data_IF_430684493521
#
_entry.id   IF_430684493521
#
_cell.length_a   1.000
_cell.length_b   1.000
_cell.length_c   1.000
_cell.angle_alpha   90.00
_cell.angle_beta   90.00
_cell.angle_gamma   90.00
#
_symmetry.space_group_name_H-M   'P 1'
#
loop_
_entity.id
_entity.type
_entity.pdbx_description
1 polymer ?
2 polymer ?
3 branched ?
4 water ?
#
# COMPACT_ATOMS: atom_id res chain seq x y z
N UNK A 1 -6.99 -13.20 -24.42
CA UNK A 1 -7.19 -13.64 -23.01
C UNK A 1 -8.61 -13.38 -22.60
N UNK A 2 -8.93 -13.75 -21.37
CA UNK A 2 -10.26 -13.50 -20.86
C UNK A 2 -10.18 -12.22 -20.03
N UNK A 3 -10.96 -11.22 -20.43
CA UNK A 3 -10.98 -9.93 -19.76
C UNK A 3 -12.05 -9.88 -18.70
N UNK A 4 -11.70 -9.37 -17.52
CA UNK A 4 -12.64 -9.24 -16.43
C UNK A 4 -12.77 -7.77 -16.07
N UNK A 5 -13.97 -7.24 -16.30
CA UNK A 5 -14.26 -5.84 -16.01
C UNK A 5 -15.11 -5.71 -14.75
N UNK A 6 -14.61 -4.96 -13.77
CA UNK A 6 -15.35 -4.78 -12.53
C UNK A 6 -15.97 -3.40 -12.39
N UNK A 7 -17.13 -3.35 -11.74
CA UNK A 7 -17.81 -2.10 -11.51
C UNK A 7 -18.50 -2.19 -10.16
N UNK A 8 -18.54 -1.08 -9.42
CA UNK A 8 -17.99 0.22 -9.84
C UNK A 8 -16.48 0.23 -9.65
N UNK A 9 -15.86 1.35 -9.98
CA UNK A 9 -14.42 1.47 -9.82
C UNK A 9 -14.11 1.84 -8.36
N UNK A 10 -15.02 2.60 -7.76
CA UNK A 10 -14.91 3.05 -6.36
C UNK A 10 -16.29 2.87 -5.73
N UNK A 11 -16.34 2.35 -4.50
CA UNK A 11 -17.63 2.12 -3.86
C UNK A 11 -17.73 2.64 -2.42
N UNK A 12 -18.39 3.80 -2.22
CA UNK A 12 -18.57 4.42 -0.90
C UNK A 12 -19.74 3.72 -0.20
N UNK A 13 -19.55 3.28 1.04
CA UNK A 13 -20.61 2.60 1.74
C UNK A 13 -20.57 2.87 3.24
N UNK A 14 -21.76 3.00 3.83
CA UNK A 14 -21.92 3.25 5.26
C UNK A 14 -21.73 1.99 6.07
N UNK A 15 -21.26 2.15 7.30
CA UNK A 15 -21.05 1.01 8.18
C UNK A 15 -22.36 0.27 8.40
N UNK A 16 -22.31 -1.06 8.40
CA UNK A 16 -23.49 -1.86 8.61
C UNK A 16 -24.35 -1.99 7.36
N UNK A 17 -24.00 -1.24 6.34
CA UNK A 17 -24.76 -1.27 5.09
C UNK A 17 -24.36 -2.43 4.18
N UNK A 18 -24.95 -2.45 2.99
CA UNK A 18 -24.69 -3.49 2.02
C UNK A 18 -23.92 -2.96 0.81
N UNK A 19 -22.94 -3.73 0.34
CA UNK A 19 -22.15 -3.34 -0.81
C UNK A 19 -22.26 -4.43 -1.86
N UNK A 20 -22.18 -4.04 -3.13
CA UNK A 20 -22.28 -5.02 -4.20
C UNK A 20 -21.31 -4.73 -5.34
N UNK A 21 -20.41 -5.68 -5.60
CA UNK A 21 -19.40 -5.57 -6.65
C UNK A 21 -19.70 -6.56 -7.77
N UNK A 22 -19.62 -6.11 -9.02
CA UNK A 22 -19.89 -6.99 -10.13
C UNK A 22 -18.64 -7.23 -10.95
N UNK A 23 -18.66 -8.34 -11.67
CA UNK A 23 -17.53 -8.75 -12.49
C UNK A 23 -18.07 -9.42 -13.75
N UNK A 24 -17.70 -8.86 -14.90
CA UNK A 24 -18.16 -9.40 -16.17
C UNK A 24 -16.98 -9.90 -16.99
N UNK A 25 -17.10 -11.09 -17.58
CA UNK A 25 -16.01 -11.62 -18.38
C UNK A 25 -16.32 -11.56 -19.87
N UNK A 26 -15.27 -11.56 -20.67
CA UNK A 26 -15.37 -11.49 -22.12
C UNK A 26 -15.84 -12.79 -22.77
N UNK A 27 -15.94 -13.86 -21.98
CA UNK A 27 -16.41 -15.15 -22.50
C UNK A 27 -16.89 -16.03 -21.35
N UNK A 28 -17.45 -17.19 -21.68
CA UNK A 28 -17.97 -18.07 -20.65
C UNK A 28 -16.85 -18.72 -19.84
N UNK A 29 -17.09 -18.85 -18.53
CA UNK A 29 -16.10 -19.43 -17.65
C UNK A 29 -16.44 -20.87 -17.25
N UNK A 30 -17.44 -21.44 -17.91
CA UNK A 30 -17.83 -22.81 -17.61
C UNK A 30 -16.80 -23.75 -18.21
N UNK A 31 -16.17 -24.54 -17.34
CA UNK A 31 -15.16 -25.50 -17.74
C UNK A 31 -15.81 -26.81 -18.20
N UNK A 32 -15.09 -27.56 -19.05
CA UNK A 32 -15.59 -28.84 -19.55
C UNK A 32 -16.02 -29.76 -18.41
N UNK A 33 -15.32 -29.68 -17.28
CA UNK A 33 -15.64 -30.53 -16.15
C UNK A 33 -16.83 -30.04 -15.36
N UNK A 34 -17.56 -29.07 -15.90
CA UNK A 34 -18.75 -28.57 -15.22
C UNK A 34 -18.60 -27.56 -14.10
N UNK A 35 -17.38 -27.14 -13.78
CA UNK A 35 -17.20 -26.14 -12.72
C UNK A 35 -16.96 -24.79 -13.36
N UNK A 36 -17.16 -23.72 -12.58
CA UNK A 36 -16.91 -22.37 -13.06
C UNK A 36 -15.90 -21.81 -12.06
N UNK A 37 -14.68 -21.57 -12.51
CA UNK A 37 -13.66 -21.08 -11.61
C UNK A 37 -13.51 -19.57 -11.51
N UNK A 38 -14.55 -18.92 -10.98
CA UNK A 38 -14.56 -17.47 -10.79
C UNK A 38 -14.41 -17.26 -9.27
N UNK A 39 -13.44 -16.45 -8.88
CA UNK A 39 -13.16 -16.21 -7.46
C UNK A 39 -13.09 -14.73 -7.10
N UNK A 40 -13.18 -14.44 -5.80
CA UNK A 40 -13.11 -13.06 -5.33
C UNK A 40 -12.04 -12.96 -4.26
N UNK A 41 -11.36 -11.81 -4.23
CA UNK A 41 -10.30 -11.56 -3.26
C UNK A 41 -10.41 -10.18 -2.64
N UNK A 42 -9.93 -10.05 -1.41
CA UNK A 42 -9.92 -8.77 -0.72
C UNK A 42 -8.48 -8.41 -0.39
N UNK A 43 -8.08 -7.20 -0.74
CA UNK A 43 -6.75 -6.73 -0.44
C UNK A 43 -6.85 -5.46 0.41
N UNK A 44 -6.44 -5.58 1.67
CA UNK A 44 -6.47 -4.45 2.59
C UNK A 44 -5.18 -3.64 2.41
N UNK A 45 -5.22 -2.35 2.76
CA UNK A 45 -4.06 -1.47 2.65
C UNK A 45 -2.77 -2.08 3.24
N UNK A 46 -1.75 -2.20 2.41
CA UNK A 46 -0.49 -2.76 2.88
C UNK A 46 -0.41 -4.29 2.88
N UNK A 47 -1.55 -4.96 2.96
CA UNK A 47 -1.60 -6.42 2.97
C UNK A 47 -1.74 -7.01 1.57
N UNK A 48 -1.49 -8.30 1.45
CA UNK A 48 -1.60 -8.99 0.16
C UNK A 48 -3.03 -9.46 -0.02
N UNK A 49 -3.42 -9.82 -1.26
CA UNK A 49 -4.81 -10.26 -1.43
C UNK A 49 -5.13 -11.54 -0.68
N UNK A 50 -6.36 -11.60 -0.18
CA UNK A 50 -6.86 -12.76 0.55
C UNK A 50 -8.09 -13.31 -0.16
N UNK A 51 -8.17 -14.62 -0.23
CA UNK A 51 -9.29 -15.30 -0.88
C UNK A 51 -10.53 -15.27 0.00
N UNK A 52 -11.66 -14.91 -0.60
CA UNK A 52 -12.91 -14.86 0.14
C UNK A 52 -13.87 -15.90 -0.40
N UNK A 53 -14.06 -15.87 -1.72
CA UNK A 53 -14.97 -16.76 -2.42
C UNK A 53 -14.27 -17.51 -3.54
N UNK A 54 -14.53 -18.81 -3.60
CA UNK A 54 -13.96 -19.62 -4.65
C UNK A 54 -15.09 -20.36 -5.37
N UNK A 55 -14.92 -20.55 -6.66
CA UNK A 55 -15.90 -21.23 -7.48
C UNK A 55 -17.29 -20.57 -7.40
N UNK A 56 -17.30 -19.27 -7.64
CA UNK A 56 -18.52 -18.48 -7.65
C UNK A 56 -19.19 -18.19 -6.32
N UNK A 57 -19.40 -19.21 -5.49
CA UNK A 57 -20.14 -19.01 -4.25
C UNK A 57 -19.65 -19.67 -2.97
N UNK A 58 -18.57 -20.43 -3.04
CA UNK A 58 -18.06 -21.09 -1.84
C UNK A 58 -17.19 -20.17 -1.03
N UNK A 59 -17.54 -19.99 0.24
CA UNK A 59 -16.77 -19.14 1.13
C UNK A 59 -15.51 -19.85 1.59
N UNK A 60 -14.40 -19.13 1.62
CA UNK A 60 -13.15 -19.72 2.06
C UNK A 60 -13.15 -19.80 3.58
N UNK A 61 -12.13 -20.45 4.15
CA UNK A 61 -12.05 -20.58 5.60
C UNK A 61 -11.94 -19.24 6.33
N UNK A 62 -12.68 -19.11 7.43
CA UNK A 62 -12.64 -17.90 8.22
C UNK A 62 -13.39 -16.74 7.62
N UNK A 63 -13.88 -16.92 6.40
CA UNK A 63 -14.64 -15.88 5.74
C UNK A 63 -16.03 -15.93 6.36
N UNK A 64 -16.47 -14.82 6.98
CA UNK A 64 -17.79 -14.74 7.62
C UNK A 64 -18.90 -15.01 6.61
N UNK A 65 -20.10 -15.27 7.09
CA UNK A 65 -21.23 -15.53 6.20
C UNK A 65 -21.80 -14.23 5.64
N UNK A 66 -21.08 -13.11 5.87
CA UNK A 66 -21.49 -11.80 5.37
C UNK A 66 -21.11 -11.68 3.89
N UNK A 67 -20.13 -12.47 3.48
CA UNK A 67 -19.66 -12.45 2.10
C UNK A 67 -20.29 -13.59 1.31
N UNK A 68 -21.02 -13.27 0.26
CA UNK A 68 -21.63 -14.30 -0.55
C UNK A 68 -21.48 -13.96 -2.04
N UNK A 69 -21.30 -14.98 -2.87
CA UNK A 69 -21.13 -14.73 -4.28
C UNK A 69 -22.08 -15.52 -5.17
N UNK A 70 -22.29 -15.01 -6.37
CA UNK A 70 -23.19 -15.66 -7.32
C UNK A 70 -22.68 -15.45 -8.74
N UNK A 71 -23.24 -16.23 -9.66
CA UNK A 71 -22.83 -16.13 -11.05
C UNK A 71 -24.01 -16.40 -11.97
N UNK A 72 -23.88 -15.97 -13.22
CA UNK A 72 -24.92 -16.14 -14.22
C UNK A 72 -24.36 -15.82 -15.59
N UNK A 73 -23.85 -16.84 -16.28
CA UNK A 73 -23.28 -16.63 -17.60
C UNK A 73 -21.91 -15.99 -17.49
N UNK A 74 -21.80 -14.73 -17.90
CA UNK A 74 -20.54 -14.02 -17.85
C UNK A 74 -20.61 -12.92 -16.81
N UNK A 75 -21.69 -12.89 -16.04
CA UNK A 75 -21.85 -11.89 -14.99
C UNK A 75 -21.75 -12.52 -13.63
N UNK A 76 -20.93 -11.93 -12.77
CA UNK A 76 -20.74 -12.43 -11.43
C UNK A 76 -20.83 -11.29 -10.43
N UNK A 77 -21.25 -11.63 -9.21
CA UNK A 77 -21.43 -10.62 -8.18
C UNK A 77 -20.95 -11.05 -6.81
N UNK A 78 -20.30 -10.13 -6.11
CA UNK A 78 -19.84 -10.36 -4.74
C UNK A 78 -20.73 -9.46 -3.88
N UNK A 79 -21.27 -9.99 -2.79
CA UNK A 79 -22.12 -9.19 -1.93
C UNK A 79 -21.61 -9.19 -0.50
N UNK A 80 -21.61 -8.03 0.13
CA UNK A 80 -21.18 -7.90 1.51
C UNK A 80 -22.28 -7.25 2.34
N UNK A 81 -22.92 -8.01 3.21
CA UNK A 81 -23.96 -7.44 4.04
C UNK A 81 -23.29 -6.98 5.34
N UNK A 82 -23.99 -6.14 6.11
CA UNK A 82 -23.47 -5.63 7.39
C UNK A 82 -21.99 -5.21 7.28
N UNK A 83 -21.68 -4.35 6.31
CA UNK A 83 -20.32 -3.86 6.09
C UNK A 83 -19.72 -3.27 7.36
N UNK A 84 -18.46 -3.56 7.63
CA UNK A 84 -17.82 -2.99 8.80
C UNK A 84 -16.39 -2.54 8.49
N UNK A 85 -15.89 -1.59 9.28
CA UNK A 85 -14.56 -1.02 9.10
C UNK A 85 -13.51 -1.92 8.48
N UNK A 86 -13.26 -3.07 9.11
CA UNK A 86 -12.27 -4.01 8.62
C UNK A 86 -12.47 -4.41 7.15
N UNK A 87 -13.65 -4.12 6.61
CA UNK A 87 -13.94 -4.47 5.23
C UNK A 87 -13.34 -3.56 4.17
N UNK A 88 -12.73 -2.45 4.56
CA UNK A 88 -12.17 -1.56 3.56
C UNK A 88 -11.00 -2.16 2.79
N UNK A 89 -10.88 -1.77 1.53
CA UNK A 89 -9.80 -2.28 0.70
C UNK A 89 -10.24 -2.44 -0.74
N UNK A 90 -9.46 -3.19 -1.51
CA UNK A 90 -9.81 -3.44 -2.90
C UNK A 90 -10.21 -4.89 -3.11
N UNK A 91 -11.36 -5.09 -3.75
CA UNK A 91 -11.87 -6.42 -4.03
C UNK A 91 -11.64 -6.73 -5.49
N UNK A 92 -11.08 -7.90 -5.76
CA UNK A 92 -10.79 -8.30 -7.13
C UNK A 92 -11.50 -9.60 -7.47
N UNK A 93 -11.85 -9.75 -8.75
CA UNK A 93 -12.43 -11.00 -9.19
C UNK A 93 -11.39 -11.61 -10.10
N UNK A 94 -11.33 -12.94 -10.13
CA UNK A 94 -10.37 -13.62 -10.98
C UNK A 94 -10.95 -14.95 -11.43
N UNK A 95 -10.44 -15.43 -12.57
CA UNK A 95 -10.91 -16.69 -13.10
C UNK A 95 -9.73 -17.59 -13.41
N UNK A 96 -9.94 -18.90 -13.26
CA UNK A 96 -8.92 -19.89 -13.54
C UNK A 96 -9.48 -21.02 -14.41
N UNK A 97 -10.50 -20.71 -15.19
CA UNK A 97 -11.08 -21.68 -16.10
C UNK A 97 -10.10 -21.76 -17.26
N UNK A 98 -9.63 -20.61 -17.73
CA UNK A 98 -8.67 -20.52 -18.83
C UNK A 98 -7.39 -19.91 -18.26
N UNK A 99 -6.53 -19.36 -19.12
CA UNK A 99 -5.32 -18.72 -18.61
C UNK A 99 -5.83 -17.73 -17.57
N UNK A 100 -5.36 -17.86 -16.32
CA UNK A 100 -5.80 -16.97 -15.23
C UNK A 100 -5.71 -15.47 -15.49
N UNK A 101 -6.79 -14.76 -15.19
CA UNK A 101 -6.83 -13.31 -15.36
C UNK A 101 -7.54 -12.71 -14.15
N UNK A 102 -7.29 -11.42 -13.91
CA UNK A 102 -7.90 -10.74 -12.77
C UNK A 102 -8.59 -9.48 -13.26
N UNK A 103 -9.58 -9.04 -12.49
CA UNK A 103 -10.29 -7.83 -12.86
C UNK A 103 -9.49 -6.61 -12.39
N UNK A 104 -9.92 -5.42 -12.81
CA UNK A 104 -9.24 -4.21 -12.44
C UNK A 104 -9.28 -3.85 -10.97
N UNK A 105 -10.32 -4.27 -10.28
CA UNK A 105 -10.42 -3.97 -8.87
C UNK A 105 -11.46 -2.93 -8.53
N UNK A 106 -11.94 -2.98 -7.30
CA UNK A 106 -12.95 -2.04 -6.83
C UNK A 106 -12.54 -1.64 -5.41
N UNK A 107 -12.29 -0.35 -5.22
CA UNK A 107 -11.92 0.12 -3.88
C UNK A 107 -13.19 0.37 -3.09
N UNK A 108 -13.28 -0.25 -1.92
CA UNK A 108 -14.44 -0.06 -1.06
C UNK A 108 -14.04 0.96 0.00
N UNK A 109 -14.76 2.06 0.06
CA UNK A 109 -14.49 3.10 1.04
C UNK A 109 -15.59 3.14 2.09
N UNK A 110 -15.22 3.40 3.33
CA UNK A 110 -16.18 3.47 4.41
C UNK A 110 -16.70 4.90 4.54
N UNK A 111 -17.99 5.07 4.30
CA UNK A 111 -18.63 6.36 4.40
C UNK A 111 -18.96 6.50 5.89
N UNK A 112 -18.23 7.35 6.60
CA UNK A 112 -18.47 7.54 8.02
C UNK A 112 -18.82 8.98 8.34
N UNK A 113 -19.08 9.26 9.60
CA UNK A 113 -19.45 10.62 10.04
C UNK A 113 -18.29 11.58 9.90
N UNK A 114 -18.59 12.80 9.45
CA UNK A 114 -17.57 13.81 9.29
C UNK A 114 -16.74 13.99 10.55
N UNK A 115 -15.47 14.32 10.36
CA UNK A 115 -14.56 14.53 11.48
C UNK A 115 -13.63 15.68 11.14
N UNK A 116 -13.59 16.68 12.01
CA UNK A 116 -12.73 17.82 11.81
C UNK A 116 -11.29 17.42 12.09
N UNK A 117 -10.34 17.99 11.34
CA UNK A 117 -8.91 17.71 11.49
C UNK A 117 -8.23 18.34 12.70
N UNK A 118 -7.08 17.79 13.04
CA UNK A 118 -6.26 18.27 14.12
C UNK A 118 -4.98 18.69 13.40
N UNK A 119 -4.60 19.95 13.52
CA UNK A 119 -3.42 20.43 12.84
C UNK A 119 -2.18 20.59 13.70
N UNK A 120 -1.06 20.17 13.13
CA UNK A 120 0.22 20.24 13.80
C UNK A 120 1.15 20.84 12.76
N UNK A 121 1.99 21.79 13.17
CA UNK A 121 2.92 22.37 12.22
C UNK A 121 4.31 22.09 12.76
N UNK A 122 5.17 21.58 11.89
CA UNK A 122 6.54 21.25 12.26
C UNK A 122 7.54 22.10 11.48
N UNK A 123 8.21 23.02 12.17
CA UNK A 123 9.17 23.84 11.41
C UNK A 123 10.25 22.90 10.90
N UNK A 124 11.08 23.39 9.97
CA UNK A 124 12.12 22.49 9.46
C UNK A 124 13.11 22.12 10.57
N UNK A 125 13.68 20.94 10.42
CA UNK A 125 14.69 20.46 11.35
C UNK A 125 15.99 21.05 10.83
N UNK A 126 16.90 21.43 11.73
CA UNK A 126 18.17 21.99 11.28
C UNK A 126 18.93 20.94 10.47
N UNK A 127 18.60 19.67 10.68
CA UNK A 127 19.26 18.59 9.96
C UNK A 127 19.05 18.63 8.45
N UNK A 128 18.00 19.32 8.02
CA UNK A 128 17.69 19.40 6.60
C UNK A 128 18.36 20.54 5.85
N UNK A 129 18.71 21.59 6.58
CA UNK A 129 19.30 22.80 6.00
C UNK A 129 20.48 22.63 5.05
N UNK A 130 21.39 21.72 5.32
CA UNK A 130 22.52 21.56 4.41
C UNK A 130 22.12 20.92 3.07
N UNK A 131 20.89 20.40 2.98
CA UNK A 131 20.43 19.81 1.73
C UNK A 131 20.15 20.92 0.72
N UNK A 132 20.03 22.15 1.21
CA UNK A 132 19.76 23.28 0.34
C UNK A 132 18.30 23.65 0.35
N UNK A 133 17.49 22.82 1.01
CA UNK A 133 16.07 23.07 1.09
C UNK A 133 15.57 22.92 2.51
N UNK A 134 14.42 23.52 2.78
CA UNK A 134 13.79 23.45 4.09
C UNK A 134 12.33 23.05 3.86
N UNK A 135 11.85 22.10 4.66
CA UNK A 135 10.47 21.62 4.51
C UNK A 135 9.68 21.88 5.76
N UNK A 136 8.64 22.69 5.63
CA UNK A 136 7.77 22.99 6.75
C UNK A 136 6.59 22.05 6.52
N UNK A 137 6.24 21.26 7.52
CA UNK A 137 5.14 20.32 7.37
C UNK A 137 3.93 20.69 8.22
N UNK A 138 2.75 20.60 7.59
CA UNK A 138 1.47 20.88 8.22
C UNK A 138 0.76 19.53 8.15
N UNK A 139 0.56 18.90 9.30
CA UNK A 139 -0.08 17.60 9.36
C UNK A 139 -1.53 17.69 9.82
N UNK A 140 -2.44 17.22 8.99
CA UNK A 140 -3.87 17.24 9.31
C UNK A 140 -4.22 15.80 9.62
N UNK A 141 -4.56 15.54 10.87
CA UNK A 141 -4.84 14.20 11.36
C UNK A 141 -6.29 13.89 11.72
N UNK A 142 -6.70 12.65 11.42
CA UNK A 142 -8.01 12.11 11.74
C UNK A 142 -9.25 12.88 11.29
N UNK A 143 -9.39 13.07 9.98
CA UNK A 143 -10.53 13.80 9.45
C UNK A 143 -11.30 12.98 8.42
N UNK A 144 -12.44 13.51 8.02
CA UNK A 144 -13.29 12.87 7.04
C UNK A 144 -14.38 13.89 6.74
N UNK A 145 -14.75 14.06 5.46
CA UNK A 145 -14.28 13.42 4.22
C UNK A 145 -12.79 13.60 3.95
N UNK A 146 -12.34 13.04 2.83
CA UNK A 146 -10.95 13.07 2.38
C UNK A 146 -10.52 14.44 1.86
N UNK A 147 -11.42 15.11 1.15
CA UNK A 147 -11.17 16.43 0.56
C UNK A 147 -10.82 17.47 1.60
N UNK A 148 -9.73 18.18 1.35
CA UNK A 148 -9.30 19.23 2.25
C UNK A 148 -8.35 20.12 1.46
N UNK A 149 -8.27 21.38 1.87
CA UNK A 149 -7.41 22.36 1.21
C UNK A 149 -6.48 22.98 2.23
N UNK A 150 -5.21 23.04 1.88
CA UNK A 150 -4.22 23.63 2.75
C UNK A 150 -3.62 24.81 2.02
N UNK A 151 -3.56 25.95 2.70
CA UNK A 151 -2.99 27.15 2.09
C UNK A 151 -1.79 27.54 2.94
N UNK A 152 -0.74 28.03 2.30
CA UNK A 152 0.44 28.45 3.03
C UNK A 152 0.67 29.95 2.92
N UNK A 153 1.04 30.55 4.05
CA UNK A 153 1.31 31.97 4.13
C UNK A 153 2.67 32.24 4.74
N UNK A 154 3.52 32.89 3.95
CA UNK A 154 4.86 33.24 4.43
C UNK A 154 4.83 34.73 4.67
N UNK A 155 4.88 35.13 5.94
CA UNK A 155 4.83 36.54 6.28
C UNK A 155 3.58 37.13 5.63
N UNK A 156 2.41 36.63 6.04
CA UNK A 156 1.16 37.12 5.50
C UNK A 156 0.86 36.79 4.05
N UNK A 157 1.88 36.71 3.21
CA UNK A 157 1.67 36.42 1.79
C UNK A 157 1.46 34.94 1.47
N UNK A 158 0.42 34.65 0.70
CA UNK A 158 0.10 33.29 0.30
C UNK A 158 1.17 32.77 -0.65
N UNK A 159 1.66 31.55 -0.41
CA UNK A 159 2.68 30.93 -1.23
C UNK A 159 2.10 29.67 -1.83
N UNK A 160 2.03 29.58 -3.15
CA UNK A 160 1.45 28.41 -3.79
C UNK A 160 2.44 27.36 -4.28
N UNK A 161 3.58 27.78 -4.82
CA UNK A 161 4.53 26.79 -5.31
C UNK A 161 5.49 26.32 -4.24
N UNK A 162 5.86 25.04 -4.33
CA UNK A 162 6.75 24.43 -3.36
C UNK A 162 5.97 23.50 -2.46
N UNK A 163 4.67 23.41 -2.70
CA UNK A 163 3.79 22.57 -1.90
C UNK A 163 3.52 21.18 -2.48
N UNK A 164 3.53 20.17 -1.62
CA UNK A 164 3.25 18.80 -1.99
C UNK A 164 2.28 18.24 -0.98
N UNK A 165 1.13 17.77 -1.45
CA UNK A 165 0.11 17.23 -0.56
C UNK A 165 -0.06 15.74 -0.84
N UNK A 166 -0.23 14.97 0.24
CA UNK A 166 -0.41 13.54 0.11
C UNK A 166 -1.25 13.00 1.25
N UNK A 167 -2.09 12.02 0.94
CA UNK A 167 -3.00 11.42 1.93
C UNK A 167 -2.62 10.00 2.36
N UNK A 168 -3.24 9.57 3.45
CA UNK A 168 -3.04 8.22 3.95
C UNK A 168 -4.26 7.47 3.43
N UNK A 169 -4.22 6.15 3.50
CA UNK A 169 -5.36 5.33 3.11
C UNK A 169 -6.32 5.50 4.28
N UNK A 170 -7.54 5.02 4.12
CA UNK A 170 -8.52 5.13 5.17
C UNK A 170 -8.15 4.18 6.31
N UNK A 171 -8.28 4.67 7.55
CA UNK A 171 -7.93 3.88 8.71
C UNK A 171 -8.94 2.75 9.03
N UNK A 172 -8.41 1.55 9.24
CA UNK A 172 -9.21 0.36 9.53
C UNK A 172 -10.06 0.47 10.79
N UNK A 173 -9.54 1.21 11.78
CA UNK A 173 -10.23 1.39 13.05
C UNK A 173 -11.36 2.42 12.98
N UNK A 174 -10.99 3.70 12.95
CA UNK A 174 -11.99 4.77 12.94
C UNK A 174 -12.38 5.33 11.58
N UNK A 175 -11.87 4.73 10.51
CA UNK A 175 -12.20 5.14 9.14
C UNK A 175 -11.96 6.60 8.75
N UNK A 176 -10.99 7.25 9.39
CA UNK A 176 -10.67 8.64 9.07
C UNK A 176 -9.45 8.71 8.17
N UNK A 177 -9.11 9.91 7.73
CA UNK A 177 -7.93 10.11 6.90
C UNK A 177 -6.99 11.08 7.58
N UNK A 178 -5.77 11.12 7.09
CA UNK A 178 -4.75 12.03 7.57
C UNK A 178 -4.07 12.46 6.28
N UNK A 179 -3.49 13.65 6.28
CA UNK A 179 -2.79 14.12 5.11
C UNK A 179 -1.77 15.13 5.57
N UNK A 180 -0.70 15.25 4.81
CA UNK A 180 0.35 16.19 5.14
C UNK A 180 0.63 17.11 3.99
N UNK A 181 0.84 18.38 4.30
CA UNK A 181 1.16 19.35 3.29
C UNK A 181 2.61 19.73 3.57
N UNK A 182 3.46 19.64 2.55
CA UNK A 182 4.85 19.96 2.75
C UNK A 182 5.28 21.09 1.85
N UNK A 183 5.70 22.20 2.46
CA UNK A 183 6.17 23.36 1.73
C UNK A 183 7.67 23.28 1.76
N UNK A 184 8.28 23.21 0.58
CA UNK A 184 9.73 23.13 0.52
C UNK A 184 10.30 24.39 -0.11
N UNK A 185 11.24 25.03 0.59
CA UNK A 185 11.85 26.25 0.11
C UNK A 185 13.35 26.08 0.04
N UNK A 186 14.03 27.02 -0.62
CA UNK A 186 15.49 26.97 -0.68
C UNK A 186 15.83 27.45 0.73
N UNK A 187 16.97 27.03 1.26
CA UNK A 187 17.36 27.44 2.61
C UNK A 187 17.27 28.96 2.82
N UNK A 188 17.84 29.75 1.91
CA UNK A 188 17.81 31.19 2.08
C UNK A 188 16.42 31.82 1.96
N UNK A 189 15.56 31.21 1.17
CA UNK A 189 14.20 31.72 1.03
C UNK A 189 13.57 31.59 2.41
N UNK A 190 13.80 30.45 3.05
CA UNK A 190 13.26 30.18 4.37
C UNK A 190 13.76 31.18 5.43
N UNK A 191 15.02 31.60 5.33
CA UNK A 191 15.56 32.52 6.34
C UNK A 191 15.29 33.99 6.10
N UNK A 192 14.72 34.32 4.94
CA UNK A 192 14.38 35.70 4.63
C UNK A 192 12.95 36.00 5.06
N UNK A 193 12.36 35.10 5.85
CA UNK A 193 10.99 35.27 6.33
C UNK A 193 10.90 34.73 7.73
N UNK A 194 9.92 35.20 8.50
CA UNK A 194 9.79 34.78 9.89
C UNK A 194 8.52 34.03 10.28
N UNK A 195 7.40 34.36 9.67
CA UNK A 195 6.15 33.68 9.99
C UNK A 195 5.72 32.69 8.93
N UNK A 196 5.49 31.46 9.37
CA UNK A 196 5.04 30.42 8.48
C UNK A 196 3.70 29.95 9.00
N UNK A 197 2.68 30.11 8.16
CA UNK A 197 1.34 29.74 8.54
C UNK A 197 0.65 28.84 7.52
N UNK A 198 0.00 27.79 7.99
CA UNK A 198 -0.76 26.95 7.08
C UNK A 198 -2.18 27.00 7.58
N UNK A 199 -3.09 27.20 6.64
CA UNK A 199 -4.50 27.26 6.97
C UNK A 199 -5.14 26.09 6.27
N UNK A 200 -5.96 25.37 7.01
CA UNK A 200 -6.66 24.23 6.47
C UNK A 200 -8.15 24.52 6.49
N UNK A 201 -8.80 24.23 5.39
CA UNK A 201 -10.23 24.40 5.24
C UNK A 201 -10.81 23.04 4.93
N UNK A 202 -11.71 22.59 5.79
CA UNK A 202 -12.35 21.29 5.62
C UNK A 202 -13.85 21.49 5.67
N UNK A 203 -14.60 20.50 5.21
CA UNK A 203 -16.06 20.58 5.21
C UNK A 203 -16.56 20.86 6.63
N UNK A 204 -15.87 20.29 7.62
CA UNK A 204 -16.25 20.46 9.01
C UNK A 204 -16.10 21.86 9.61
N UNK A 205 -16.01 22.89 8.76
CA UNK A 205 -15.87 24.25 9.27
C UNK A 205 -15.85 25.34 8.19
N UNK A 206 -16.12 26.57 8.60
CA UNK A 206 -16.12 27.72 7.68
C UNK A 206 -14.79 28.44 7.86
N UNK A 207 -14.47 28.74 9.13
CA UNK A 207 -13.23 29.42 9.48
C UNK A 207 -12.05 28.46 9.40
N UNK A 208 -10.99 28.86 8.71
CA UNK A 208 -9.77 28.06 8.52
C UNK A 208 -9.06 27.67 9.80
N UNK A 209 -8.61 26.42 9.87
CA UNK A 209 -7.88 25.97 11.03
C UNK A 209 -6.48 26.50 10.77
N UNK A 210 -6.04 27.45 11.60
CA UNK A 210 -4.72 28.04 11.40
C UNK A 210 -3.71 27.55 12.41
N UNK A 211 -2.49 27.33 11.92
CA UNK A 211 -1.38 26.89 12.75
C UNK A 211 -0.17 27.58 12.16
N UNK A 212 0.66 28.15 13.01
CA UNK A 212 1.85 28.83 12.52
C UNK A 212 2.91 28.93 13.60
N UNK A 213 4.14 29.20 13.17
CA UNK A 213 5.25 29.33 14.09
C UNK A 213 6.09 30.49 13.61
N UNK A 214 6.87 31.04 14.53
CA UNK A 214 7.76 32.14 14.21
C UNK A 214 9.12 31.63 14.62
N UNK A 215 10.16 32.07 13.92
CA UNK A 215 11.51 31.64 14.24
C UNK A 215 12.07 32.52 15.36
N UNK B 1 -2.26 -20.46 9.75
CA UNK B 1 -1.08 -21.35 10.00
C UNK B 1 -0.29 -21.57 8.71
N UNK B 2 -0.94 -21.36 7.56
CA UNK B 2 -0.26 -21.50 6.29
C UNK B 2 0.56 -20.24 6.13
N UNK B 3 1.82 -20.38 5.78
CA UNK B 3 2.70 -19.23 5.64
C UNK B 3 3.45 -19.24 4.31
N UNK B 4 3.47 -18.10 3.64
CA UNK B 4 4.17 -17.96 2.36
C UNK B 4 4.98 -16.67 2.41
N UNK B 5 6.29 -16.75 2.15
CA UNK B 5 7.11 -15.56 2.21
C UNK B 5 8.11 -15.42 1.07
N UNK B 6 7.94 -14.36 0.28
CA UNK B 6 8.82 -14.08 -0.86
C UNK B 6 9.96 -13.14 -0.49
N UNK B 7 10.96 -13.06 -1.37
CA UNK B 7 12.10 -12.19 -1.17
C UNK B 7 12.88 -12.10 -2.47
N UNK B 8 13.80 -11.14 -2.54
CA UNK B 8 14.62 -10.99 -3.73
C UNK B 8 14.34 -9.78 -4.62
N UNK B 9 13.46 -8.90 -4.18
CA UNK B 9 13.14 -7.74 -5.00
C UNK B 9 14.21 -6.66 -4.99
N UNK B 10 13.98 -5.60 -5.74
CA UNK B 10 14.94 -4.52 -5.80
C UNK B 10 14.86 -3.78 -7.12
N UNK B 11 15.87 -2.98 -7.41
CA UNK B 11 15.91 -2.21 -8.65
C UNK B 11 16.79 -2.90 -9.67
N UNK B 12 16.32 -3.00 -10.92
CA UNK B 12 17.09 -3.63 -11.99
C UNK B 12 17.03 -2.77 -13.25
N UNK B 13 18.02 -2.93 -14.13
CA UNK B 13 18.10 -2.15 -15.37
C UNK B 13 17.43 -2.87 -16.53
N UNK B 14 17.12 -2.54 -17.65
CA UNK B 14 16.57 -3.37 -18.74
C UNK B 14 17.65 -4.24 -19.36
N UNK B 15 17.54 -4.14 -19.25
CA UNK B 15 17.26 -5.51 -19.61
C UNK B 15 18.09 -6.52 -18.83
N UNK B 16 18.04 -6.42 -17.50
CA UNK B 16 18.81 -7.32 -16.65
C UNK B 16 18.05 -8.55 -16.17
N UNK B 17 18.64 -9.26 -15.21
CA UNK B 17 18.04 -10.46 -14.66
C UNK B 17 17.80 -10.29 -13.17
N UNK B 18 17.00 -11.19 -12.61
CA UNK B 18 16.68 -11.16 -11.19
C UNK B 18 15.95 -12.44 -10.81
N UNK B 19 16.22 -12.93 -9.61
CA UNK B 19 15.59 -14.16 -9.14
C UNK B 19 14.84 -13.97 -7.83
N UNK B 20 13.59 -14.44 -7.80
CA UNK B 20 12.77 -14.33 -6.60
C UNK B 20 12.62 -15.69 -5.93
N UNK B 21 12.46 -15.68 -4.62
CA UNK B 21 12.30 -16.92 -3.87
C UNK B 21 11.04 -16.88 -3.04
N UNK B 22 10.46 -18.04 -2.80
CA UNK B 22 9.28 -18.13 -1.97
C UNK B 22 9.36 -19.34 -1.09
N UNK B 23 9.12 -19.14 0.20
CA UNK B 23 9.19 -20.21 1.16
C UNK B 23 7.83 -20.39 1.79
N UNK B 24 7.31 -21.60 1.71
CA UNK B 24 6.01 -21.91 2.29
C UNK B 24 6.19 -22.80 3.50
N UNK B 25 5.21 -22.80 4.39
CA UNK B 25 5.26 -23.64 5.58
C UNK B 25 3.82 -23.77 6.06
N UNK B 26 3.54 -24.82 6.84
CA UNK B 26 2.19 -24.98 7.35
C UNK B 26 1.35 -25.97 6.57
N UNK B 27 1.90 -26.52 5.50
CA UNK B 27 1.17 -27.50 4.68
C UNK B 27 2.15 -28.38 3.92
N UNK B 28 1.72 -29.58 3.55
CA UNK B 28 2.62 -30.45 2.80
C UNK B 28 2.84 -29.81 1.43
N UNK B 29 3.88 -28.99 1.37
CA UNK B 29 4.25 -28.27 0.16
C UNK B 29 4.17 -29.08 -1.13
N UNK B 30 4.72 -30.28 -1.12
CA UNK B 30 4.74 -31.14 -2.30
C UNK B 30 3.39 -31.52 -2.91
N UNK B 31 2.31 -31.41 -2.14
CA UNK B 31 0.98 -31.74 -2.63
C UNK B 31 0.28 -30.61 -3.40
N UNK B 32 0.92 -29.46 -3.53
CA UNK B 32 0.27 -28.34 -4.20
C UNK B 32 0.99 -27.67 -5.36
N UNK B 33 0.22 -27.13 -6.31
CA UNK B 33 0.82 -26.39 -7.40
C UNK B 33 1.16 -25.05 -6.78
N UNK B 34 2.15 -24.37 -7.34
CA UNK B 34 2.56 -23.07 -6.84
C UNK B 34 2.50 -22.06 -7.97
N UNK B 35 2.17 -20.82 -7.64
CA UNK B 35 2.02 -19.76 -8.63
C UNK B 35 2.81 -18.50 -8.29
N UNK B 36 2.97 -17.66 -9.30
CA UNK B 36 3.62 -16.35 -9.16
C UNK B 36 2.67 -15.41 -9.86
N UNK B 37 2.28 -14.35 -9.16
CA UNK B 37 1.38 -13.33 -9.70
C UNK B 37 2.00 -11.97 -9.40
N UNK B 38 2.00 -11.09 -10.39
CA UNK B 38 2.56 -9.76 -10.19
C UNK B 38 1.48 -8.69 -10.29
N UNK B 39 1.74 -7.56 -9.65
CA UNK B 39 0.81 -6.45 -9.62
C UNK B 39 1.57 -5.17 -9.97
N UNK B 40 1.08 -4.45 -10.98
CA UNK B 40 1.70 -3.21 -11.42
C UNK B 40 0.61 -2.15 -11.52
N UNK B 41 0.96 -0.87 -11.40
CA UNK B 41 -0.11 0.13 -11.51
C UNK B 41 -0.52 0.39 -12.96
N UNK B 42 0.10 -0.33 -13.89
CA UNK B 42 -0.23 -0.16 -15.32
C UNK B 42 -1.12 -1.30 -15.83
N UNK B 43 -0.95 -2.49 -15.27
CA UNK B 43 -1.75 -3.63 -15.71
C UNK B 43 -2.47 -4.36 -14.59
N UNK B 44 -2.41 -3.83 -13.37
CA UNK B 44 -3.07 -4.48 -12.25
C UNK B 44 -2.49 -5.88 -12.00
N UNK B 45 -3.31 -6.78 -11.48
CA UNK B 45 -2.84 -8.13 -11.21
C UNK B 45 -2.69 -8.97 -12.47
N UNK B 46 -1.53 -9.60 -12.59
CA UNK B 46 -1.27 -10.43 -13.76
C UNK B 46 -0.62 -11.73 -13.36
N UNK B 47 -1.23 -12.83 -13.81
CA UNK B 47 -0.70 -14.16 -13.52
C UNK B 47 0.58 -14.29 -14.33
N UNK B 48 1.63 -14.83 -13.72
CA UNK B 48 2.89 -14.95 -14.44
C UNK B 48 3.23 -16.40 -14.80
N UNK B 49 3.27 -17.25 -13.80
CA UNK B 49 3.62 -18.64 -14.05
C UNK B 49 3.09 -19.60 -13.00
N UNK B 50 3.16 -20.88 -13.34
CA UNK B 50 2.70 -21.94 -12.46
C UNK B 50 3.57 -23.16 -12.69
N UNK B 51 3.80 -23.92 -11.63
CA UNK B 51 4.58 -25.13 -11.72
C UNK B 51 3.82 -26.18 -10.90
N UNK B 52 3.52 -27.32 -11.53
CA UNK B 52 2.75 -28.36 -10.86
C UNK B 52 3.51 -29.36 -9.95
N UNK B 53 3.00 -30.60 -9.86
CA UNK B 53 3.60 -31.60 -8.99
C UNK B 53 4.64 -32.55 -9.57
N UNK B 54 5.27 -33.32 -8.69
CA UNK B 54 6.29 -34.32 -9.05
C UNK B 54 5.68 -35.34 -10.00
N UNK B 55 4.50 -35.84 -9.63
CA UNK B 55 3.80 -36.81 -10.44
C UNK B 55 3.45 -36.22 -11.80
N UNK B 56 3.45 -34.89 -11.90
CA UNK B 56 3.13 -34.21 -13.14
C UNK B 56 4.40 -33.88 -13.92
N UNK B 57 5.52 -34.39 -13.44
CA UNK B 57 6.80 -34.13 -14.09
C UNK B 57 7.09 -32.63 -14.01
N UNK B 58 6.59 -32.00 -12.95
CA UNK B 58 6.78 -30.57 -12.72
C UNK B 58 6.42 -29.70 -13.90
N UNK B 59 5.31 -30.03 -14.56
CA UNK B 59 4.83 -29.26 -15.70
C UNK B 59 4.77 -27.79 -15.28
N UNK B 60 5.22 -26.91 -16.19
CA UNK B 60 5.20 -25.48 -15.93
C UNK B 60 4.38 -24.78 -16.99
N UNK B 61 3.82 -23.63 -16.64
CA UNK B 61 3.02 -22.84 -17.58
C UNK B 61 3.29 -21.37 -17.34
N UNK B 62 3.58 -20.64 -18.41
CA UNK B 62 3.87 -19.23 -18.30
C UNK B 62 2.89 -18.36 -19.08
N UNK B 63 2.76 -17.11 -18.63
CA UNK B 63 1.89 -16.15 -19.30
C UNK B 63 2.62 -15.80 -20.58
N UNK B 64 1.85 -15.54 -21.64
CA UNK B 64 2.41 -15.22 -22.95
C UNK B 64 3.47 -14.14 -22.91
N UNK B 65 3.28 -13.12 -22.06
CA UNK B 65 4.21 -12.01 -21.97
C UNK B 65 5.57 -12.32 -21.30
N UNK B 66 5.68 -13.44 -20.58
CA UNK B 66 6.96 -13.75 -19.95
C UNK B 66 7.54 -15.03 -20.50
N UNK B 67 6.80 -15.68 -21.38
CA UNK B 67 7.23 -16.94 -21.98
C UNK B 67 8.58 -16.75 -22.66
N UNK B 68 9.54 -17.56 -22.27
CA UNK B 68 10.85 -17.46 -22.87
C UNK B 68 11.78 -16.50 -22.17
N UNK B 69 11.32 -15.87 -21.09
CA UNK B 69 12.16 -14.95 -20.35
C UNK B 69 12.19 -15.34 -18.88
N UNK B 70 11.07 -15.85 -18.40
CA UNK B 70 10.93 -16.24 -17.00
C UNK B 70 10.90 -17.75 -16.88
N UNK B 71 11.48 -18.26 -15.80
CA UNK B 71 11.51 -19.69 -15.53
C UNK B 71 11.12 -19.91 -14.08
N UNK B 72 10.16 -20.79 -13.87
CA UNK B 72 9.69 -21.10 -12.52
C UNK B 72 10.19 -22.49 -12.17
N UNK B 73 10.55 -22.69 -10.91
CA UNK B 73 11.04 -23.99 -10.46
C UNK B 73 10.71 -24.19 -9.00
N UNK B 74 10.77 -25.42 -8.54
CA UNK B 74 10.48 -25.71 -7.15
C UNK B 74 11.45 -26.74 -6.56
N UNK B 75 11.49 -26.78 -5.23
CA UNK B 75 12.34 -27.69 -4.51
C UNK B 75 11.50 -28.16 -3.33
N UNK B 76 10.78 -29.26 -3.54
CA UNK B 76 9.89 -29.82 -2.52
C UNK B 76 10.52 -30.10 -1.16
N UNK B 77 11.81 -30.41 -1.13
CA UNK B 77 12.48 -30.70 0.13
C UNK B 77 12.59 -29.46 1.01
N UNK B 78 12.87 -28.31 0.42
CA UNK B 78 13.00 -27.08 1.19
C UNK B 78 11.74 -26.19 1.13
N UNK B 79 10.66 -26.75 0.60
CA UNK B 79 9.37 -26.03 0.49
C UNK B 79 9.54 -24.66 -0.14
N UNK B 80 10.30 -24.59 -1.22
CA UNK B 80 10.55 -23.35 -1.91
C UNK B 80 10.19 -23.41 -3.39
N UNK B 81 9.96 -22.23 -3.96
CA UNK B 81 9.65 -22.11 -5.37
C UNK B 81 10.33 -20.82 -5.80
N UNK B 82 10.96 -20.84 -6.96
CA UNK B 82 11.70 -19.69 -7.45
C UNK B 82 11.21 -19.18 -8.79
N UNK B 83 11.55 -17.94 -9.08
CA UNK B 83 11.19 -17.34 -10.35
C UNK B 83 12.39 -16.60 -10.91
N UNK B 84 12.98 -17.18 -11.94
CA UNK B 84 14.14 -16.61 -12.62
C UNK B 84 13.62 -15.64 -13.68
N UNK B 85 14.08 -14.40 -13.64
CA UNK B 85 13.61 -13.43 -14.62
C UNK B 85 14.74 -12.81 -15.43
N UNK B 86 14.68 -12.95 -16.75
CA UNK B 86 15.72 -12.44 -17.62
C UNK B 86 15.21 -11.46 -18.65
N UNK B 87 16.13 -10.65 -19.18
CA UNK B 87 15.81 -9.65 -20.18
C UNK B 87 14.63 -8.84 -19.69
N UNK B 88 14.68 -8.47 -18.41
CA UNK B 88 13.61 -7.69 -17.80
C UNK B 88 13.36 -6.39 -18.55
N UNK B 89 12.11 -5.96 -18.53
CA UNK B 89 11.70 -4.73 -19.18
C UNK B 89 10.93 -3.88 -18.20
N UNK B 90 10.77 -2.61 -18.55
CA UNK B 90 10.07 -1.68 -17.70
C UNK B 90 8.70 -2.25 -17.33
N UNK B 91 8.09 -2.95 -18.27
CA UNK B 91 6.76 -3.55 -18.06
C UNK B 91 6.77 -4.62 -16.99
N UNK B 92 7.95 -5.18 -16.71
CA UNK B 92 8.02 -6.21 -15.69
C UNK B 92 8.01 -5.62 -14.28
N UNK B 93 7.98 -4.29 -14.20
CA UNK B 93 7.96 -3.61 -12.93
C UNK B 93 6.64 -3.87 -12.19
N UNK B 94 6.75 -4.19 -10.91
CA UNK B 94 5.59 -4.45 -10.08
C UNK B 94 5.92 -5.28 -8.86
N UNK B 95 4.90 -5.57 -8.07
CA UNK B 95 5.03 -6.38 -6.87
C UNK B 95 4.76 -7.83 -7.26
N UNK B 96 5.66 -8.73 -6.88
CA UNK B 96 5.49 -10.14 -7.23
C UNK B 96 5.05 -10.95 -6.04
N UNK B 97 3.94 -11.66 -6.20
CA UNK B 97 3.40 -12.49 -5.13
C UNK B 97 3.55 -13.96 -5.44
N UNK B 98 3.81 -14.71 -4.39
CA UNK B 98 3.91 -16.15 -4.49
C UNK B 98 2.58 -16.64 -3.91
N UNK B 99 1.90 -17.55 -4.61
CA UNK B 99 0.62 -18.05 -4.11
C UNK B 99 0.51 -19.56 -4.27
N UNK B 100 -0.34 -20.18 -3.47
CA UNK B 100 -0.53 -21.62 -3.58
C UNK B 100 -1.70 -21.94 -4.52
N UNK B 101 -1.58 -23.06 -5.23
CA UNK B 101 -2.65 -23.50 -6.11
C UNK B 101 -3.55 -24.31 -5.19
N UNK B 102 -4.59 -23.67 -4.69
CA UNK B 102 -5.50 -24.35 -3.78
C UNK B 102 -6.28 -25.51 -4.36
N UNK B 103 -6.60 -26.45 -3.49
CA UNK B 103 -7.37 -27.64 -3.88
C UNK B 103 -8.76 -27.20 -4.32
N UNK B 104 -9.21 -26.07 -3.78
CA UNK B 104 -10.52 -25.51 -4.08
C UNK B 104 -10.63 -24.82 -5.45
N UNK B 105 -9.55 -24.88 -6.23
CA UNK B 105 -9.56 -24.29 -7.57
C UNK B 105 -9.10 -22.85 -7.74
N UNK B 106 -8.58 -22.24 -6.68
CA UNK B 106 -8.11 -20.87 -6.74
C UNK B 106 -6.82 -20.72 -5.94
N UNK B 107 -6.07 -19.66 -6.22
CA UNK B 107 -4.85 -19.39 -5.50
C UNK B 107 -5.30 -18.96 -4.11
N UNK B 108 -5.18 -19.85 -3.13
CA UNK B 108 -5.67 -19.58 -1.78
C UNK B 108 -4.80 -18.81 -0.81
N UNK B 109 -3.50 -19.05 -0.82
CA UNK B 109 -2.64 -18.31 0.10
C UNK B 109 -1.58 -17.54 -0.64
N UNK B 110 -1.49 -16.26 -0.32
CA UNK B 110 -0.53 -15.37 -0.94
C UNK B 110 0.47 -14.88 0.09
N UNK B 111 1.66 -14.55 -0.38
CA UNK B 111 2.68 -14.04 0.49
C UNK B 111 2.50 -12.54 0.58
N UNK B 112 3.39 -11.88 1.31
CA UNK B 112 3.33 -10.43 1.47
C UNK B 112 3.75 -9.73 0.20
N UNK B 113 4.53 -10.42 -0.62
CA UNK B 113 4.99 -9.86 -1.87
C UNK B 113 6.35 -9.19 -1.76
N UNK B 114 7.04 -9.07 -2.89
CA UNK B 114 8.34 -8.42 -2.92
C UNK B 114 8.32 -7.52 -4.17
N UNK B 115 8.75 -6.28 -4.01
CA UNK B 115 8.72 -5.35 -5.13
C UNK B 115 9.92 -5.41 -6.09
N UNK B 116 9.65 -5.15 -7.37
CA UNK B 116 10.67 -5.17 -8.41
C UNK B 116 10.52 -3.92 -9.27
N UNK B 117 11.61 -3.19 -9.46
CA UNK B 117 11.56 -2.00 -10.30
C UNK B 117 12.62 -2.11 -11.35
N UNK B 118 12.18 -2.08 -12.61
CA UNK B 118 13.08 -2.16 -13.75
C UNK B 118 13.19 -0.75 -14.28
N UNK B 119 14.36 -0.14 -14.09
CA UNK B 119 14.58 1.23 -14.53
C UNK B 119 16.06 1.51 -14.74
N UNK B 120 16.36 2.52 -15.55
CA UNK B 120 17.75 2.89 -15.82
C UNK B 120 18.25 3.92 -14.82
N UNK B 121 17.38 4.31 -13.89
CA UNK B 121 17.74 5.27 -12.84
C UNK B 121 18.35 4.43 -11.72
N UNK B 122 19.28 5.00 -10.95
CA UNK B 122 19.89 4.25 -9.86
C UNK B 122 19.22 4.44 -8.51
N UNK B 123 19.56 3.55 -7.60
CA UNK B 123 19.02 3.55 -6.25
C UNK B 123 19.59 4.66 -5.36
N UNK B 124 18.70 5.25 -4.55
CA UNK B 124 19.10 6.32 -3.65
C UNK B 124 18.40 6.07 -2.34
N UNK B 125 19.19 5.90 -1.27
CA UNK B 125 18.64 5.66 0.05
C UNK B 125 17.99 6.93 0.54
N UNK B 126 16.94 6.82 1.36
CA UNK B 126 16.23 7.98 1.89
C UNK B 126 16.95 8.82 2.94
N UNK B 127 16.57 10.10 3.02
CA UNK B 127 17.10 11.00 4.03
C UNK B 127 15.95 11.15 5.01
N UNK B 128 16.23 11.11 6.31
CA UNK B 128 15.15 11.22 7.30
C UNK B 128 15.32 12.39 8.26
N UNK B 129 14.31 13.25 8.35
CA UNK B 129 14.38 14.40 9.24
C UNK B 129 13.31 14.26 10.30
N UNK B 130 13.56 14.80 11.49
CA UNK B 130 12.56 14.71 12.55
C UNK B 130 11.47 15.76 12.46
N UNK B 131 10.25 15.36 12.73
CA UNK B 131 9.12 16.29 12.73
C UNK B 131 8.82 16.40 14.22
N UNK B 132 9.15 17.56 14.79
CA UNK B 132 8.98 17.80 16.22
C UNK B 132 8.24 19.11 16.54
N UNK B 133 7.43 19.10 17.61
CA UNK B 133 6.67 20.26 18.05
C UNK B 133 7.54 21.46 18.41
N UNK B 134 6.50 20.64 16.66
CA UNK B 134 6.99 22.01 16.67
C UNK B 134 6.49 22.93 17.78
N UNK B 135 7.29 23.03 18.84
CA UNK B 135 7.02 23.87 20.01
C UNK B 135 5.69 24.62 19.94
N UNK B 136 4.65 24.05 20.55
CA UNK B 136 3.31 24.65 20.54
C UNK B 136 2.51 24.22 21.77
N UNK B 137 1.24 24.62 21.83
CA UNK B 137 0.35 24.28 22.94
C UNK B 137 -0.44 23.00 22.62
N UNK B 138 -0.57 22.12 23.61
CA UNK B 138 -1.28 20.86 23.46
C UNK B 138 -2.76 20.97 23.06
N UNK B 139 -3.03 20.89 21.76
CA UNK B 139 -4.41 20.97 21.26
C UNK B 139 -4.58 20.14 19.99
N UNK B 140 -4.24 18.86 20.08
CA UNK B 140 -4.37 17.97 18.93
C UNK B 140 -3.99 16.53 19.27
N UNK B 141 -4.91 15.83 19.92
CA UNK B 141 -4.69 14.43 20.31
C UNK B 141 -3.31 14.20 20.93
N UNK B 142 -1.86 13.70 22.67
CA UNK B 142 -1.47 14.99 23.23
C UNK B 142 -0.33 15.59 22.41
N UNK B 143 0.63 14.74 22.03
CA UNK B 143 1.75 15.22 21.22
C UNK B 143 1.95 14.37 19.96
N UNK B 144 2.16 15.05 18.83
CA UNK B 144 2.38 14.36 17.57
C UNK B 144 3.82 14.49 17.09
N UNK B 145 4.42 13.35 16.80
CA UNK B 145 5.81 13.29 16.32
C UNK B 145 5.83 12.60 14.96
N UNK B 146 6.92 12.78 14.23
CA UNK B 146 7.01 12.13 12.94
C UNK B 146 8.39 12.08 12.33
N UNK B 147 8.49 11.36 11.22
CA UNK B 147 9.74 11.24 10.47
C UNK B 147 9.45 11.57 9.01
N UNK B 148 10.19 12.55 8.48
CA UNK B 148 10.03 12.97 7.09
C UNK B 148 11.06 12.22 6.28
N UNK B 149 10.59 11.32 5.41
CA UNK B 149 11.47 10.50 4.57
C UNK B 149 11.52 11.08 3.18
N UNK B 150 12.64 11.71 2.82
CA UNK B 150 12.75 12.31 1.50
C UNK B 150 13.84 11.72 0.63
N UNK B 151 13.78 12.09 -0.64
CA UNK B 151 14.76 11.69 -1.64
C UNK B 151 15.21 10.27 -1.83
N UNK B 152 14.29 9.33 -1.99
CA UNK B 152 14.71 7.95 -2.20
C UNK B 152 14.15 7.39 -3.49
N UNK B 153 14.78 6.33 -3.98
CA UNK B 153 14.37 5.66 -5.20
C UNK B 153 15.06 4.30 -5.28
N UNK B 154 14.32 3.26 -5.64
CA UNK B 154 12.90 3.31 -5.97
C UNK B 154 12.04 3.14 -4.73
N UNK B 155 10.77 2.89 -4.96
CA UNK B 155 9.83 2.64 -3.89
C UNK B 155 10.02 1.13 -3.66
N UNK B 156 9.55 0.59 -2.54
CA UNK B 156 8.86 1.23 -1.43
C UNK B 156 9.79 1.49 -0.25
N UNK B 157 9.21 2.05 0.80
CA UNK B 157 9.93 2.32 2.03
C UNK B 157 8.93 2.00 3.12
N UNK B 158 9.31 1.22 4.11
CA UNK B 158 8.37 0.94 5.17
C UNK B 158 8.80 1.65 6.45
N UNK B 159 7.82 2.16 7.20
CA UNK B 159 8.10 2.85 8.45
C UNK B 159 7.38 2.20 9.61
N UNK B 160 8.09 2.04 10.72
CA UNK B 160 7.52 1.48 11.94
C UNK B 160 8.01 2.32 13.10
N UNK B 161 7.36 2.20 14.26
CA UNK B 161 7.74 2.96 15.44
C UNK B 161 8.06 2.05 16.61
N UNK B 162 9.15 2.36 17.31
CA UNK B 162 9.58 1.53 18.44
C UNK B 162 9.66 0.07 17.99
N UNK B 163 10.15 -0.12 16.77
CA UNK B 163 10.32 -1.44 16.15
C UNK B 163 9.03 -2.20 15.94
N UNK B 164 7.89 -1.52 15.98
CA UNK B 164 6.63 -2.20 15.79
C UNK B 164 5.85 -2.25 17.09
N UNK B 165 6.56 -2.13 18.21
CA UNK B 165 5.90 -2.14 19.50
C UNK B 165 4.85 -1.04 19.53
N UNK B 166 5.15 0.10 18.91
CA UNK B 166 4.23 1.23 18.85
C UNK B 166 3.46 1.19 17.54
N UNK B 167 2.19 0.81 17.60
CA UNK B 167 1.39 0.73 16.37
C UNK B 167 0.01 1.40 16.43
N UNK B 168 -0.33 2.00 17.56
CA UNK B 168 -1.61 2.69 17.68
C UNK B 168 -1.48 4.14 17.27
N UNK B 169 -2.36 4.59 16.38
CA UNK B 169 -2.31 5.97 15.96
C UNK B 169 -1.12 6.32 15.08
N UNK B 170 -0.63 5.35 14.32
CA UNK B 170 0.48 5.59 13.41
C UNK B 170 -0.15 5.98 12.08
N UNK B 171 0.34 7.06 11.49
CA UNK B 171 -0.20 7.55 10.22
C UNK B 171 0.90 7.76 9.18
N UNK B 172 0.79 7.08 8.05
CA UNK B 172 1.80 7.19 7.01
C UNK B 172 1.16 7.49 5.65
N UNK B 173 1.34 8.70 5.16
CA UNK B 173 0.77 9.11 3.87
C UNK B 173 1.47 8.32 2.77
N UNK B 174 0.89 8.30 1.58
CA UNK B 174 1.52 7.55 0.52
C UNK B 174 2.62 8.38 -0.10
N UNK B 175 3.55 7.71 -0.76
CA UNK B 175 4.66 8.39 -1.38
C UNK B 175 4.22 9.21 -2.56
N UNK B 176 5.02 10.21 -2.92
CA UNK B 176 4.77 11.04 -4.07
C UNK B 176 6.10 11.20 -4.81
N UNK B 177 6.07 11.01 -6.12
CA UNK B 177 7.26 11.12 -6.95
C UNK B 177 7.38 12.53 -7.54
N UNK B 178 8.48 13.21 -7.23
CA UNK B 178 8.72 14.55 -7.75
C UNK B 178 10.21 14.78 -7.93
N UNK B 179 10.56 15.48 -9.00
CA UNK B 179 11.97 15.77 -9.32
C UNK B 179 12.78 14.48 -9.44
N UNK B 180 12.11 13.36 -9.68
CA UNK B 180 12.79 12.10 -9.81
C UNK B 180 12.97 11.33 -8.51
N UNK B 181 12.39 11.83 -7.43
CA UNK B 181 12.51 11.16 -6.14
C UNK B 181 11.20 11.07 -5.37
N UNK B 182 11.15 10.10 -4.47
CA UNK B 182 9.97 9.90 -3.65
C UNK B 182 10.21 10.51 -2.29
N UNK B 183 9.13 10.68 -1.55
CA UNK B 183 9.21 11.21 -0.21
C UNK B 183 7.86 10.92 0.42
N UNK B 184 7.84 10.78 1.75
CA UNK B 184 6.62 10.54 2.48
C UNK B 184 6.81 10.98 3.91
N UNK B 185 5.77 10.82 4.72
CA UNK B 185 5.83 11.19 6.12
C UNK B 185 5.11 10.14 6.91
N UNK B 186 5.58 9.91 8.13
CA UNK B 186 4.94 8.97 9.02
C UNK B 186 4.93 9.65 10.37
N UNK B 187 3.75 9.76 10.96
CA UNK B 187 3.61 10.41 12.25
C UNK B 187 2.83 9.53 13.20
N UNK B 188 3.07 9.72 14.49
CA UNK B 188 2.39 8.95 15.52
C UNK B 188 1.98 9.94 16.60
N UNK B 189 0.90 9.64 17.30
CA UNK B 189 0.45 10.52 18.37
C UNK B 189 0.59 9.78 19.70
N UNK B 190 1.18 10.46 20.68
CA UNK B 190 1.37 9.86 22.00
C UNK B 190 1.01 10.84 23.10
N UNK B 191 0.71 10.32 24.32
CA UNK B 191 0.35 11.14 25.48
C UNK B 191 1.48 12.09 25.87
N UNK B 192 1.15 13.37 26.06
CA UNK B 192 2.15 14.37 26.41
C UNK B 192 2.95 14.05 27.66
N UNK B 193 2.69 12.89 28.26
CA UNK B 193 3.40 12.46 29.46
C UNK B 193 4.45 11.43 29.07
N UNK B 194 4.03 10.48 28.24
CA UNK B 194 4.90 9.41 27.76
C UNK B 194 5.98 9.92 26.80
N UNK B 195 6.27 11.22 26.87
CA UNK B 195 7.29 11.83 26.03
C UNK B 195 7.60 13.22 26.62
N UNK B 196 8.89 13.59 26.71
CA UNK B 196 10.10 12.84 26.34
C UNK B 196 10.55 11.82 27.36
N UNK B 197 9.84 11.74 28.48
CA UNK B 197 10.19 10.80 29.54
C UNK B 197 10.49 9.42 28.93
N UNK B 198 9.71 9.02 27.94
CA UNK B 198 9.92 7.73 27.29
C UNK B 198 10.49 7.87 25.88
N UNK B 199 11.10 6.80 25.40
CA UNK B 199 11.76 6.75 24.10
C UNK B 199 10.88 6.45 22.89
N UNK B 200 10.88 7.35 21.91
CA UNK B 200 10.12 7.15 20.69
C UNK B 200 11.05 7.25 19.49
N UNK B 201 11.08 6.20 18.67
CA UNK B 201 11.93 6.16 17.50
C UNK B 201 11.17 5.65 16.28
N UNK B 202 11.63 6.03 15.09
CA UNK B 202 11.00 5.55 13.87
C UNK B 202 12.01 4.66 13.17
N UNK B 203 11.51 3.60 12.55
CA UNK B 203 12.32 2.63 11.84
C UNK B 203 11.94 2.69 10.36
N UNK B 204 12.81 3.28 9.56
CA UNK B 204 12.58 3.43 8.12
C UNK B 204 13.43 2.41 7.35
N UNK B 205 12.74 1.50 6.67
CA UNK B 205 13.42 0.47 5.89
C UNK B 205 13.27 0.75 4.40
N UNK B 206 14.35 0.52 3.65
CA UNK B 206 14.38 0.74 2.21
C UNK B 206 15.06 -0.50 1.62
N UNK B 207 14.26 -1.53 1.26
CA UNK B 207 14.74 -2.78 0.69
C UNK B 207 15.75 -2.66 -0.46
N UNK B 208 15.46 -1.81 -1.43
CA UNK B 208 16.32 -1.61 -2.59
C UNK B 208 17.75 -1.24 -2.23
N UNK B 209 17.94 -0.55 -1.11
CA UNK B 209 19.27 -0.15 -0.67
C UNK B 209 19.64 -0.95 0.56
N UNK B 210 18.75 -1.87 0.93
CA UNK B 210 18.97 -2.74 2.07
C UNK B 210 19.31 -1.97 3.34
N UNK B 211 18.69 -0.82 3.50
CA UNK B 211 18.95 -0.02 4.69
C UNK B 211 17.78 0.00 5.67
N UNK B 212 18.13 0.08 6.94
CA UNK B 212 17.19 0.13 8.03
C UNK B 212 17.68 1.37 8.75
N UNK B 213 16.83 2.38 8.89
CA UNK B 213 17.27 3.59 9.56
C UNK B 213 16.47 3.81 10.82
N UNK B 214 17.19 3.96 11.93
CA UNK B 214 16.58 4.14 13.23
C UNK B 214 16.86 5.55 13.75
N UNK B 215 15.81 6.31 13.98
CA UNK B 215 15.96 7.68 14.47
C UNK B 215 15.07 7.94 15.67
N UNK B 216 15.61 8.54 16.72
CA UNK B 216 14.79 8.82 17.89
C UNK B 216 14.48 10.31 18.03
N UNK B 217 13.18 10.67 18.06
CA UNK B 217 12.82 12.08 18.21
C UNK B 217 12.94 12.55 19.65
N UNK B 218 13.83 13.51 19.87
CA UNK B 218 14.05 14.08 21.20
C UNK B 218 13.40 15.46 21.22
N UNK B 219 13.12 15.95 22.43
CA UNK B 219 12.51 17.26 22.59
C UNK B 219 13.16 18.41 21.82
N UNK B 220 14.50 18.49 21.71
CA UNK B 220 15.19 19.55 20.99
C UNK B 220 14.34 20.65 20.37
#
# INVERSE_FOLDING_TARGET
DVVLTQTPLSLPVRLGDQASISCRSSQSLLHSDGNTYLHWYLQKPGQSPKLLIYKVSNRFSGVPDRFSGSGSGTDFTLKISRVEAEDLGVYFCSQTTHVPTFGGGTKLEIKRADAAPTVSIFPPSSEQLTSGGASVVCFLNNFYPKDINVKWKIDGSERQNGVLNSWTDQDSKDSTYSMSSTLTLTKDEYERHNSYTCEATHKTSTSPIVKSFNR
EVKVEESGGGLVQPGGSMKLSCVASGFTFSNYWMEWVRQSPEKGLEWVAEIRLKSNNYATHYAESVKGRFTISRDDSKSSVYLQMNNLRAEDTGIYYCTRGGAVGAMDYWGQGTSVTVSSATTTAPSVYPLVPGCSDTSGSSVTLGCLVKGYFPEPVTVKWNYGALSSGVRTVSSVLQSGFYSLSSLVTVPSSTWPSQTVICNVAHPASKVDLIKEPSGP
#
